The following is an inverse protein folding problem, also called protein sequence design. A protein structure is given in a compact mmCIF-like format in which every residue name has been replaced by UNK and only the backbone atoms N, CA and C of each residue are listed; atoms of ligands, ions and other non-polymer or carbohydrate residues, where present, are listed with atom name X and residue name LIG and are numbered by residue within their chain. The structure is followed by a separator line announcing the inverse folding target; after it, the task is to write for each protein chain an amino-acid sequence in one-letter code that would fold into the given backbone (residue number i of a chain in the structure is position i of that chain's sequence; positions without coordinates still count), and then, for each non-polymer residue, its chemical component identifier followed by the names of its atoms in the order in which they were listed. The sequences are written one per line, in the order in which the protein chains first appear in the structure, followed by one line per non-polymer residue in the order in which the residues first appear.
data_IF_253419955470
#
_entry.id   IF_253419955470
#
_cell.length_a   1.000
_cell.length_b   1.000
_cell.length_c   1.000
_cell.angle_alpha   90.00
_cell.angle_beta   90.00
_cell.angle_gamma   90.00
#
_symmetry.space_group_name_H-M   'P 1'
#
loop_
_entity.id
_entity.type
_entity.pdbx_description
1 polymer ?
#
# COMPACT_ATOMS: atom_id res chain seq x y z
N UNK A 1 12.24 1.48 -2.61
CA UNK A 1 12.00 2.42 -3.17
C UNK A 1 10.42 2.33 -4.08
N UNK A 2 9.45 1.60 -4.32
CA UNK A 2 8.02 1.16 -4.32
C UNK A 2 7.30 1.73 -3.25
N UNK A 3 7.85 1.93 -1.76
CA UNK A 3 7.23 2.48 -0.25
C UNK A 3 7.39 3.93 -0.34
N UNK A 4 8.16 4.55 -0.92
CA UNK A 4 8.89 5.41 -1.14
C UNK A 4 8.33 6.28 -2.12
N UNK A 5 8.23 6.04 -3.08
CA UNK A 5 7.05 6.61 -4.43
C UNK A 5 5.46 6.51 -4.02
N UNK A 6 5.12 5.56 -3.40
CA UNK A 6 3.85 5.67 -2.83
C UNK A 6 3.22 6.49 -1.76
N UNK A 7 4.63 6.31 -0.81
CA UNK A 7 4.11 7.64 0.44
C UNK A 7 4.29 9.20 -0.14
N UNK A 8 5.09 9.42 -1.14
CA UNK A 8 5.04 10.59 -1.72
C UNK A 8 3.63 10.80 -2.73
N UNK A 9 3.23 10.03 -3.56
CA UNK A 9 2.14 10.19 -4.16
C UNK A 9 0.85 10.46 -3.01
N UNK A 10 0.59 9.29 -2.19
CA UNK A 10 0.00 9.63 -0.87
C UNK A 10 0.44 10.43 -0.32
N UNK A 11 0.83 11.45 -0.07
CA UNK A 11 1.12 12.30 0.45
C UNK A 11 0.62 13.67 -0.50
N UNK A 12 1.10 13.88 -1.80
CA UNK A 12 0.42 14.81 -2.26
C UNK A 12 -0.85 14.60 -2.59
N UNK A 13 -1.84 13.10 -2.41
CA UNK A 13 -3.34 13.59 -2.27
C UNK A 13 -3.82 13.81 -1.01
N UNK A 14 -2.68 13.56 0.04
CA UNK A 14 -3.20 14.37 1.18
C UNK A 14 -3.51 15.88 1.72
N UNK A 15 -2.15 16.18 0.72
CA UNK A 15 -1.44 17.81 0.18
C UNK A 15 -2.96 18.64 0.24
N UNK A 16 -3.51 18.02 -1.14
CA UNK A 16 -4.53 18.26 -1.73
C UNK A 16 -6.29 18.11 -1.37
N UNK A 17 -6.03 17.32 -0.28
CA UNK A 17 -7.67 16.93 -0.67
C UNK A 17 -7.65 17.04 1.40
N UNK A 18 -6.77 16.91 2.11
CA UNK A 18 -6.89 15.99 3.56
C UNK A 18 -6.95 17.36 4.25
N UNK A 19 -6.07 18.14 3.88
CA UNK A 19 -5.13 19.69 4.20
C UNK A 19 -6.06 20.26 4.02
N UNK A 20 -6.78 21.34 3.60
CA UNK A 20 -7.73 21.72 3.67
C UNK A 20 -8.80 21.27 4.24
N UNK A 21 -9.23 20.10 4.34
CA UNK A 21 -10.34 19.98 5.15
C UNK A 21 -9.97 20.10 6.89
N UNK A 22 -9.06 19.76 7.25
CA UNK A 22 -8.42 20.08 8.48
C UNK A 22 -8.05 21.44 8.65
N UNK A 23 -8.02 22.19 7.97
CA UNK A 23 -7.83 23.68 8.16
C UNK A 23 -9.00 24.14 8.34
N UNK A 24 -10.37 23.86 7.42
CA UNK A 24 -11.61 24.62 7.50
C UNK A 24 -12.17 23.83 9.04
N UNK A 25 -12.02 22.36 9.22
CA UNK A 25 -13.01 22.07 10.34
C UNK A 25 -11.96 21.95 11.68
N UNK A 26 -10.67 22.21 11.83
CA UNK A 26 -10.14 21.97 12.81
C UNK A 26 -10.30 20.99 14.14
N UNK A 27 -10.07 19.69 13.53
CA UNK A 27 -10.91 18.14 14.35
C UNK A 27 -9.28 18.16 15.33
N UNK A 28 -9.96 17.35 16.34
CA UNK A 28 -8.63 17.31 17.18
C UNK A 28 -8.18 15.79 16.58
N UNK A 29 -6.77 15.88 16.71
CA UNK A 29 -5.79 14.95 15.79
C UNK A 29 -4.53 14.66 16.68
N UNK A 30 -4.24 13.30 16.73
CA UNK A 30 -3.05 12.83 17.22
C UNK A 30 -1.89 13.33 17.07
N UNK A 31 -1.17 13.47 17.87
CA UNK A 31 0.69 13.98 17.31
C UNK A 31 1.18 13.31 16.05
N UNK A 32 0.81 12.03 15.99
CA UNK A 32 1.31 10.99 15.49
C UNK A 32 0.82 11.48 13.59
N UNK A 33 -0.64 11.89 13.46
CA UNK A 33 -0.78 12.08 12.77
C UNK A 33 -0.87 13.00 12.06
N UNK A 34 -0.65 14.53 12.83
CA UNK A 34 0.17 15.69 12.91
C UNK A 34 1.19 15.42 11.80
N UNK A 35 2.38 14.87 12.74
CA UNK A 35 3.55 14.61 12.40
C UNK A 35 3.54 14.25 10.37
N UNK A 36 2.79 13.02 10.59
CA UNK A 36 2.63 12.61 8.82
C UNK A 36 1.74 13.61 7.67
N UNK A 37 0.79 14.68 8.57
CA UNK A 37 0.64 15.48 7.59
C UNK A 37 1.51 16.98 7.15
N UNK A 38 2.60 17.12 8.21
CA UNK A 38 3.35 18.04 8.06
C UNK A 38 4.63 17.60 7.20
N UNK A 39 4.52 16.18 7.06
CA UNK A 39 5.74 15.48 5.77
C UNK A 39 4.93 15.75 4.54
N UNK A 40 3.47 15.19 4.88
CA UNK A 40 2.93 15.84 3.31
C UNK A 40 2.79 17.26 2.90
N UNK A 41 2.89 17.85 3.85
CA UNK A 41 2.97 19.45 3.08
C UNK A 41 3.98 19.89 2.59
N UNK A 42 4.98 19.04 2.86
CA UNK A 42 6.31 19.27 2.38
C UNK A 42 6.89 18.98 1.36
N UNK A 43 5.48 18.06 0.56
CA UNK A 43 5.87 17.13 -0.99
C UNK A 43 6.12 18.81 -2.17
N UNK A 44 6.82 18.35 -2.75
CA UNK A 44 7.19 19.08 -3.98
C UNK A 44 6.54 18.63 -5.22
N UNK A 45 6.05 19.24 -6.53
CA UNK A 45 5.62 18.69 -7.40
C UNK A 45 6.81 18.37 -8.65
N UNK A 46 7.85 18.17 -8.46
CA UNK A 46 8.91 17.74 -9.02
C UNK A 46 9.15 15.99 -8.05
N UNK A 47 8.90 15.44 -6.78
CA UNK A 47 8.85 14.56 -6.39
C UNK A 47 7.73 13.76 -6.52
N UNK A 48 6.05 14.46 -6.82
CA UNK A 48 5.31 13.67 -7.45
C UNK A 48 5.41 13.87 -8.87
N UNK A 49 5.98 14.28 -9.42
CA UNK A 49 6.42 13.90 -11.18
C UNK A 49 7.56 12.99 -11.07
N UNK A 50 8.20 12.98 -10.60
CA UNK A 50 9.43 11.67 -9.94
C UNK A 50 8.60 9.96 -9.89
N UNK A 51 8.01 10.63 -8.69
CA UNK A 51 6.85 9.17 -8.61
C UNK A 51 5.78 8.68 -9.33
N UNK A 52 5.15 9.77 -10.33
CA UNK A 52 4.52 9.54 -10.94
C UNK A 52 5.05 8.54 -12.55
N UNK A 53 6.10 9.17 -12.60
CA UNK A 53 6.46 8.25 -13.92
C UNK A 53 7.26 7.06 -13.58
N UNK A 54 7.78 7.05 -11.92
CA UNK A 54 8.16 5.58 -11.58
C UNK A 54 6.85 4.97 -11.25
N UNK A 55 6.13 5.47 -11.43
CA UNK A 55 4.41 5.01 -11.41
C UNK A 55 4.15 4.01 -12.76
N UNK A 56 4.20 4.71 -13.60
CA UNK A 56 3.97 4.38 -15.01
C UNK A 56 4.89 3.20 -15.43
N UNK A 57 6.56 3.69 -15.21
CA UNK A 57 7.26 2.74 -15.52
C UNK A 57 6.82 0.97 -14.96
N UNK A 58 6.36 1.29 -13.49
CA UNK A 58 6.12 -0.17 -12.80
C UNK A 58 4.63 -0.51 -13.15
N UNK A 59 3.75 -0.27 -13.99
CA UNK A 59 2.64 -0.60 -14.71
C UNK A 59 2.93 -1.34 -15.84
N UNK A 60 3.63 -0.33 -16.57
CA UNK A 60 4.29 -1.43 -17.49
C UNK A 60 5.42 -2.68 -16.92
N UNK A 61 5.89 -2.44 -16.37
CA UNK A 61 6.59 -3.94 -16.13
C UNK A 61 6.07 -4.91 -15.37
N UNK A 62 4.83 -4.57 -14.75
CA UNK A 62 3.66 -5.19 -13.92
C UNK A 62 3.29 -6.02 -15.20
N UNK A 63 2.60 -5.16 -15.91
CA UNK A 63 1.83 -5.63 -17.20
C UNK A 63 2.46 -6.71 -18.36
N UNK A 64 3.33 -6.39 -18.31
CA UNK A 64 4.98 -7.78 -18.73
C UNK A 64 4.78 -8.90 -18.14
N UNK A 65 5.08 -8.76 -16.79
CA UNK A 65 5.05 -10.02 -15.89
C UNK A 65 3.57 -10.32 -15.64
N UNK A 66 2.77 -10.28 -15.52
CA UNK A 66 1.19 -10.50 -15.00
C UNK A 66 0.50 -10.33 -15.87
N UNK A 67 0.39 -10.58 -17.49
CA UNK A 67 -0.35 -10.55 -18.21
C UNK A 67 -1.89 -10.63 -17.91
N UNK A 68 -2.60 -10.11 -18.51
CA UNK A 68 -3.93 -10.58 -18.70
C UNK A 68 -4.28 -11.91 -18.62
N UNK A 69 -4.99 -12.73 -17.20
CA UNK A 69 -5.74 -13.97 -17.59
C UNK A 69 -4.66 -14.13 -16.34
N UNK A 70 -3.45 -14.28 -15.94
CA UNK A 70 -2.41 -14.88 -14.88
C UNK A 70 -3.09 -14.01 -13.86
N UNK A 71 -2.60 -14.93 -12.45
CA UNK A 71 -2.85 -14.35 -11.25
C UNK A 71 -1.77 -14.43 -10.62
N UNK A 72 -1.03 -13.46 -9.65
CA UNK A 72 -0.20 -13.80 -9.04
C UNK A 72 -0.52 -14.32 -7.60
N UNK A 73 0.21 -14.97 -6.72
CA UNK A 73 0.23 -15.54 -5.41
C UNK A 73 1.29 -15.34 -4.52
N UNK A 74 1.21 -14.37 -3.67
CA UNK A 74 2.22 -14.19 -2.51
C UNK A 74 1.77 -13.94 -1.44
N UNK A 75 2.50 -13.93 0.29
CA UNK A 75 2.08 -13.48 1.06
C UNK A 75 1.61 -12.49 1.40
N UNK A 76 0.34 -11.96 1.84
CA UNK A 76 -0.51 -10.44 1.87
C UNK A 76 0.92 -9.76 2.52
N UNK A 77 1.75 -10.32 3.75
CA UNK A 77 2.83 -9.70 4.43
C UNK A 77 3.76 -10.17 4.56
N UNK A 78 4.80 -9.65 4.53
CA UNK A 78 6.25 -10.24 5.57
C UNK A 78 6.46 -10.96 6.75
N UNK A 79 5.59 -11.00 7.22
CA UNK A 79 5.62 -11.38 9.16
C UNK A 79 4.18 -11.29 9.14
N UNK A 80 3.30 -11.87 10.57
CA UNK A 80 2.65 -11.63 11.28
C UNK A 80 2.25 -10.44 11.95
N UNK A 81 1.13 -9.93 12.56
CA UNK A 81 0.75 -8.92 13.23
C UNK A 81 2.30 -8.89 14.36
N UNK A 82 2.23 -7.54 14.39
CA UNK A 82 3.60 -7.19 15.65
C UNK A 82 2.53 -7.36 16.53
N UNK A 83 3.49 -7.56 17.89
CA UNK A 83 2.69 -7.24 19.11
C UNK A 83 2.62 -5.62 19.53
N UNK A 84 1.70 -5.89 20.68
CA UNK A 84 1.47 -4.34 20.88
C UNK A 84 2.70 -3.88 21.79
N UNK A 85 2.66 -2.96 22.01
CA UNK A 85 3.81 -1.97 22.56
C UNK A 85 5.04 -2.07 22.34
N UNK A 86 5.47 -2.61 20.94
CA UNK A 86 6.38 -2.05 20.71
C UNK A 86 7.12 -0.97 20.27
N UNK A 87 8.50 -0.63 20.33
CA UNK A 87 8.66 0.71 20.34
C UNK A 87 8.63 1.15 18.99
N UNK A 88 8.75 2.61 18.74
CA UNK A 88 8.48 3.16 17.19
C UNK A 88 9.65 2.84 16.21
N UNK A 89 10.54 2.68 16.80
CA UNK A 89 11.84 1.98 16.33
C UNK A 89 11.88 0.91 15.15
N UNK A 90 11.23 -0.16 15.92
CA UNK A 90 11.00 -1.50 15.75
C UNK A 90 9.53 -1.29 14.82
N UNK A 91 8.33 -0.45 14.97
CA UNK A 91 7.51 -0.78 14.16
C UNK A 91 7.69 0.30 12.68
N UNK A 92 8.37 0.99 13.17
CA UNK A 92 9.27 1.85 11.69
C UNK A 92 9.50 1.10 10.33
N UNK A 93 10.45 0.42 11.12
CA UNK A 93 11.14 -0.54 10.45
C UNK A 93 10.56 -1.42 9.43
N UNK A 94 9.42 -1.93 10.68
CA UNK A 94 8.52 -2.95 9.93
C UNK A 94 7.50 -2.90 9.00
N UNK A 95 6.74 -1.41 9.10
CA UNK A 95 6.15 -0.80 8.30
C UNK A 95 6.60 -0.48 6.69
N UNK A 96 8.19 -0.25 6.65
CA UNK A 96 8.84 0.03 5.41
C UNK A 96 8.38 -1.57 4.99
N UNK A 97 9.15 -2.22 5.09
CA UNK A 97 8.74 -3.86 4.67
C UNK A 97 7.47 -4.38 4.19
N UNK A 98 6.30 -3.69 5.49
CA UNK A 98 5.08 -4.17 5.17
C UNK A 98 4.67 -3.14 3.78
N UNK A 99 4.96 -1.94 3.76
CA UNK A 99 4.27 -0.88 2.51
C UNK A 99 4.98 -1.46 1.22
N UNK A 100 6.30 -2.23 1.51
CA UNK A 100 6.62 -2.76 -0.25
C UNK A 100 6.15 -3.97 -0.61
N UNK A 101 5.50 -4.62 0.20
CA UNK A 101 4.69 -5.49 -0.35
C UNK A 101 2.90 -5.26 -0.95
N UNK A 102 2.35 -4.24 0.16
CA UNK A 102 1.12 -3.91 -0.17
C UNK A 102 1.19 -3.18 -1.12
N UNK A 103 2.15 -1.82 -1.29
CA UNK A 103 2.22 -0.77 -2.51
C UNK A 103 1.69 -1.11 -3.70
N UNK A 104 1.69 -2.12 -3.83
CA UNK A 104 2.02 -2.67 -5.32
C UNK A 104 0.70 -2.28 -5.85
N UNK A 105 -0.66 -2.52 -5.05
CA UNK A 105 -2.15 -2.58 -5.67
C UNK A 105 -2.61 -0.89 -5.62
N UNK A 106 -2.03 -0.46 -5.21
CA UNK A 106 -2.02 0.99 -4.88
C UNK A 106 -1.38 1.97 -5.89
N UNK A 107 0.08 1.37 -6.87
CA UNK A 107 0.62 1.90 -7.23
C UNK A 107 0.01 1.40 -8.90
N UNK A 108 -0.68 0.20 -8.81
CA UNK A 108 -0.95 -0.35 -10.33
C UNK A 108 -2.18 -0.12 -10.64
N UNK A 109 -3.05 -0.08 -9.88
CA UNK A 109 -4.76 -0.02 -9.70
C UNK A 109 -5.12 -1.42 -10.37
N UNK A 110 -4.21 -2.54 -9.52
CA UNK A 110 -4.83 -3.80 -9.71
C UNK A 110 -6.15 -4.50 -8.37
N UNK A 111 -6.44 -5.04 -8.43
CA UNK A 111 -7.00 -6.14 -7.93
C UNK A 111 -6.56 -7.16 -6.78
N UNK A 112 -6.43 -6.79 -5.78
CA UNK A 112 -5.50 -7.83 -4.22
C UNK A 112 -6.81 -8.70 -3.31
N UNK A 113 -6.95 -9.76 -3.19
CA UNK A 113 -7.74 -9.97 -2.46
C UNK A 113 -6.77 -10.78 -1.30
N UNK A 114 -6.90 -10.90 -0.12
CA UNK A 114 -6.06 -11.42 0.99
C UNK A 114 -6.59 -12.41 1.68
N UNK A 115 -6.23 -13.88 1.74
CA UNK A 115 -7.26 -14.81 2.14
C UNK A 115 -6.41 -15.21 3.70
N UNK A 116 -6.83 -15.56 4.85
CA UNK A 116 -6.44 -15.57 5.79
C UNK A 116 -5.60 -17.36 6.43
N UNK A 117 -5.12 -17.75 5.32
CA UNK A 117 -4.81 -18.70 5.12
C UNK A 117 -3.72 -19.79 5.51
N UNK A 118 -2.39 -18.76 6.06
CA UNK A 118 -1.38 -19.00 6.51
C UNK A 118 -0.75 -18.48 7.64
N UNK A 119 -0.04 -19.38 8.56
CA UNK A 119 0.45 -19.25 9.83
C UNK A 119 2.20 -18.92 9.69
N UNK A 120 2.82 -18.37 10.64
CA UNK A 120 3.83 -18.62 11.12
C UNK A 120 3.87 -18.90 12.35
N UNK A 121 5.41 -18.67 13.16
CA UNK A 121 5.69 -19.05 14.45
C UNK A 121 4.92 -18.48 15.26
N UNK A 122 4.71 -16.86 14.85
CA UNK A 122 4.29 -15.59 15.46
C UNK A 122 2.72 -15.82 15.68
N UNK A 123 1.88 -16.14 14.37
CA UNK A 123 0.55 -15.89 14.07
C UNK A 123 -0.09 -16.08 12.81
N UNK A 124 -1.20 -15.86 12.14
CA UNK A 124 -1.39 -15.71 11.17
C UNK A 124 -0.83 -14.76 10.10
N UNK A 125 -0.38 -15.23 8.81
CA UNK A 125 -0.55 -14.88 7.41
C UNK A 125 -1.11 -14.18 6.37
N UNK A 126 -2.12 -13.86 5.70
CA UNK A 126 -2.24 -14.07 4.36
C UNK A 126 -1.87 -14.52 3.45
N UNK A 127 -2.23 -15.17 2.51
CA UNK A 127 -2.05 -15.40 0.96
C UNK A 127 -2.70 -14.14 0.50
N UNK A 128 -1.60 -13.15 -0.74
CA UNK A 128 -2.59 -12.69 -1.53
C UNK A 128 -2.95 -13.39 -3.03
N UNK A 129 -3.48 -12.96 -3.34
CA UNK A 129 -4.34 -13.26 -4.90
C UNK A 129 -4.23 -11.62 -5.63
N UNK A 130 -2.69 -11.55 -6.41
CA UNK A 130 -2.91 -10.14 -7.37
C UNK A 130 -3.22 -10.63 -9.13
N UNK A 131 -4.60 -9.72 -9.67
CA UNK A 131 -5.11 -9.92 -10.49
C UNK A 131 -4.68 -9.03 -11.08
N UNK A 132 -5.26 -8.80 -13.08
CA UNK A 132 -5.04 -8.08 -13.33
C UNK A 132 -5.94 -6.79 -13.67
N UNK A 133 -5.91 -5.57 -14.33
CA UNK A 133 -6.59 -4.45 -13.94
C UNK A 133 -8.06 -4.82 -14.24
N UNK A 134 -9.20 -4.59 -13.55
CA UNK A 134 -10.52 -4.80 -13.73
C UNK A 134 -11.27 -6.47 -13.83
N UNK A 135 -9.97 -7.11 -12.70
CA UNK A 135 -10.52 -8.18 -12.85
C UNK A 135 -10.90 -8.79 -11.73
N UNK A 136 -11.61 -7.75 -10.64
CA UNK A 136 -12.32 -8.14 -9.35
C UNK A 136 -13.09 -8.77 -9.08
N UNK A 137 -13.86 -8.91 -10.28
CA UNK A 137 -15.41 -10.72 -10.41
C UNK A 137 -14.48 -11.75 -10.35
N UNK A 138 -13.46 -11.55 -11.26
CA UNK A 138 -12.74 -13.12 -11.53
C UNK A 138 -11.93 -13.95 -9.97
N UNK A 139 -11.49 -12.64 -9.48
CA UNK A 139 -10.83 -12.95 -8.41
C UNK A 139 -11.73 -13.54 -7.11
N UNK A 140 -13.49 -12.37 -6.88
CA UNK A 140 -14.11 -13.02 -5.85
C UNK A 140 -14.45 -14.45 -6.44
N UNK A 141 -14.94 -14.65 -7.76
CA UNK A 141 -15.33 -16.09 -8.00
C UNK A 141 -14.57 -17.18 -7.72
N UNK A 142 -13.07 -16.69 -7.61
CA UNK A 142 -12.28 -17.82 -7.17
C UNK A 142 -12.04 -18.21 -5.95
N UNK A 143 -12.34 -17.37 -5.23
CA UNK A 143 -12.78 -17.15 -3.46
C UNK A 143 -13.63 -18.82 -3.47
N UNK A 144 -14.36 -18.67 -4.00
CA UNK A 144 -15.61 -20.37 -3.89
C UNK A 144 -14.69 -21.42 -4.68
N UNK A 145 -13.94 -21.58 -4.70
CA UNK A 145 -13.31 -22.37 -5.14
C UNK A 145 -12.22 -23.12 -4.35
N UNK A 146 -11.61 -21.80 -3.43
CA UNK A 146 -11.20 -22.53 -1.87
C UNK A 146 -11.44 -22.69 -1.20
#
# INVERSE_FOLDING_TARGET
EIADYFRILQGGEIKEHVIPWIEKNNPEISTEINNRIKMASNITKDEINLANKFRNDLISEVNISLPKGNIAIFPTTPFSAPLCGQDEYALGASRKKLMSMTSITGMTSRPQISIPKLKDKTGPVGISLLGWENSDEILLNKLTEI
#
